data_IF_622594603866
#
_entry.id   IF_622594603866
#
_cell.length_a   1.000
_cell.length_b   1.000
_cell.length_c   1.000
_cell.angle_alpha   90.00
_cell.angle_beta   90.00
_cell.angle_gamma   90.00
#
_symmetry.space_group_name_H-M   'P 1'
#
loop_
_entity.id
_entity.type
_entity.pdbx_description
1 polymer ?
#
# COMPACT_ATOMS: atom_id res chain seq x y z
N UNK A 1 -2.70 -34.11 23.73
CA UNK A 1 -1.55 -33.04 23.10
C UNK A 1 -2.28 -31.82 23.19
N UNK A 2 -1.98 -30.91 24.39
CA UNK A 2 -2.58 -29.58 23.96
C UNK A 2 -3.06 -28.84 22.64
N UNK A 3 -3.87 -28.34 22.18
CA UNK A 3 -3.89 -27.85 21.35
C UNK A 3 -3.20 -26.31 21.31
N UNK A 4 -2.72 -25.78 20.92
CA UNK A 4 -2.20 -24.77 20.46
C UNK A 4 -2.98 -23.38 19.80
N UNK A 5 -3.41 -22.04 20.16
CA UNK A 5 -4.11 -21.11 20.07
C UNK A 5 -3.69 -20.48 18.90
N UNK A 6 -4.02 -20.59 17.69
CA UNK A 6 -3.47 -19.75 15.97
C UNK A 6 -3.75 -18.40 16.46
N UNK A 7 -2.73 -17.73 15.67
CA UNK A 7 -2.35 -16.76 16.42
C UNK A 7 -1.70 -16.12 14.52
N UNK A 8 -2.67 -14.37 14.14
CA UNK A 8 -1.71 -13.57 13.42
C UNK A 8 -1.45 -12.63 14.09
N UNK A 9 0.11 -11.98 13.57
CA UNK A 9 0.22 -10.64 13.84
C UNK A 9 0.34 -9.64 12.99
N UNK A 10 -0.61 -8.33 13.56
CA UNK A 10 -0.50 -7.31 12.63
C UNK A 10 -0.07 -6.53 13.23
N UNK A 11 1.10 -5.54 11.68
CA UNK A 11 1.76 -4.42 11.80
C UNK A 11 1.07 -3.49 11.34
N UNK A 12 0.47 -2.29 11.42
CA UNK A 12 0.53 -0.90 11.07
C UNK A 12 1.48 0.35 11.07
N UNK A 13 1.61 1.18 10.29
CA UNK A 13 2.31 1.39 10.33
C UNK A 13 2.54 2.42 9.03
N UNK A 14 3.64 3.39 9.00
CA UNK A 14 3.75 3.95 7.53
C UNK A 14 4.65 3.49 7.08
N UNK A 15 5.69 2.32 7.30
CA UNK A 15 6.29 2.00 6.73
C UNK A 15 7.57 2.69 5.21
N UNK A 16 7.74 3.87 5.66
CA UNK A 16 8.13 4.77 4.92
C UNK A 16 9.64 5.00 5.13
N UNK A 17 11.32 4.34 4.51
CA UNK A 17 10.08 2.84 3.99
C UNK A 17 10.30 1.98 5.00
N UNK A 18 10.04 0.76 4.91
CA UNK A 18 9.84 -0.40 5.48
C UNK A 18 11.63 -0.92 5.80
N UNK A 19 12.48 -1.24 6.83
CA UNK A 19 13.70 -1.79 7.29
C UNK A 19 13.65 -2.89 8.17
N UNK A 20 14.95 -3.23 8.22
CA UNK A 20 14.83 -4.33 9.01
C UNK A 20 14.27 -4.55 10.61
N UNK A 21 14.20 -3.44 11.12
CA UNK A 21 13.99 -3.85 12.35
C UNK A 21 12.51 -3.87 12.81
N UNK A 22 11.54 -3.27 11.53
CA UNK A 22 10.45 -3.98 10.84
C UNK A 22 10.04 -5.35 11.10
N UNK A 23 10.86 -6.03 10.32
CA UNK A 23 11.03 -7.14 9.90
C UNK A 23 11.36 -8.43 11.56
N UNK A 24 12.24 -7.94 12.13
CA UNK A 24 12.74 -8.44 13.26
C UNK A 24 12.03 -7.78 14.18
N UNK A 25 11.15 -7.30 14.21
CA UNK A 25 9.84 -7.35 15.37
C UNK A 25 9.00 -8.41 15.05
N UNK A 26 8.55 -8.56 13.39
CA UNK A 26 7.69 -10.24 13.49
C UNK A 26 8.69 -11.29 14.24
N UNK A 27 9.81 -11.73 13.71
CA UNK A 27 10.79 -12.68 14.05
C UNK A 27 10.90 -12.38 15.81
N UNK A 28 10.84 -11.74 16.44
CA UNK A 28 11.13 -11.77 17.27
C UNK A 28 9.81 -11.86 18.45
N UNK A 29 8.90 -11.20 17.80
CA UNK A 29 6.98 -11.50 18.18
C UNK A 29 6.52 -13.02 18.36
N UNK A 30 7.08 -13.36 17.19
CA UNK A 30 6.68 -15.30 16.90
C UNK A 30 7.47 -16.22 17.80
N UNK A 31 8.93 -15.85 17.88
CA UNK A 31 9.64 -16.51 18.63
C UNK A 31 8.95 -16.58 20.41
N UNK A 32 8.65 -15.49 21.10
CA UNK A 32 8.13 -15.14 22.01
C UNK A 32 6.99 -15.95 22.28
N UNK A 33 5.62 -15.96 21.34
CA UNK A 33 4.63 -16.68 21.76
C UNK A 33 4.97 -18.13 21.79
N UNK A 34 5.80 -18.53 20.29
CA UNK A 34 5.79 -19.83 20.60
C UNK A 34 6.52 -20.84 21.78
N UNK A 35 7.08 -19.39 22.23
CA UNK A 35 7.98 -19.82 23.73
C UNK A 35 7.27 -20.24 24.64
N UNK A 36 5.76 -19.48 24.96
CA UNK A 36 5.24 -19.70 25.76
C UNK A 36 4.31 -20.96 25.78
N UNK A 37 4.63 -21.71 25.00
CA UNK A 37 3.88 -23.08 24.51
C UNK A 37 2.08 -23.00 24.66
N UNK A 38 1.57 -21.98 24.58
CA UNK A 38 0.10 -21.67 24.43
C UNK A 38 -0.18 -21.35 22.88
N UNK A 39 0.70 -20.30 22.17
CA UNK A 39 0.26 -19.92 20.48
C UNK A 39 1.31 -20.66 19.94
N UNK A 40 0.49 -20.68 18.32
CA UNK A 40 1.15 -21.23 17.05
C UNK A 40 0.88 -19.86 16.43
N UNK A 41 2.12 -18.76 16.44
CA UNK A 41 1.84 -17.74 15.02
C UNK A 41 1.81 -18.53 13.50
N UNK A 42 0.80 -18.04 12.76
CA UNK A 42 -0.05 -18.80 11.75
C UNK A 42 0.63 -18.00 10.60
N UNK A 43 0.71 -16.19 10.93
CA UNK A 43 0.89 -15.78 9.73
C UNK A 43 1.24 -14.30 10.56
N UNK A 44 1.54 -13.64 9.25
CA UNK A 44 1.83 -11.92 9.83
C UNK A 44 1.49 -10.84 9.02
N UNK A 45 1.02 -9.74 9.20
CA UNK A 45 0.52 -9.20 8.50
C UNK A 45 1.31 -7.55 8.91
N UNK A 46 1.67 -6.98 7.33
CA UNK A 46 2.27 -5.50 7.27
C UNK A 46 0.80 -4.81 6.63
N UNK A 47 0.36 -3.87 7.46
CA UNK A 47 -0.55 -2.71 6.74
C UNK A 47 0.01 -1.43 6.54
N UNK A 48 0.21 -1.30 5.48
CA UNK A 48 0.99 0.29 5.21
C UNK A 48 -0.70 1.75 5.49
N UNK A 49 0.12 2.42 6.18
CA UNK A 49 -1.11 3.33 6.68
C UNK A 49 -1.80 3.91 5.39
N UNK A 50 -2.54 4.91 5.27
CA UNK A 50 -3.30 5.23 4.22
C UNK A 50 -2.88 6.62 3.90
N UNK A 51 -2.21 7.48 2.79
CA UNK A 51 -1.71 8.63 2.29
C UNK A 51 -2.82 9.85 3.11
N UNK A 52 -3.54 9.51 3.16
CA UNK A 52 -4.66 10.59 4.19
C UNK A 52 -4.68 10.56 5.59
N UNK A 53 -3.56 10.04 5.86
CA UNK A 53 -3.22 9.94 7.35
C UNK A 53 -2.20 11.08 7.62
N UNK A 54 -1.63 11.89 6.44
CA UNK A 54 -1.11 13.50 6.42
C UNK A 54 -0.28 13.85 7.19
N UNK A 55 1.05 12.52 7.42
CA UNK A 55 2.29 12.54 7.69
C UNK A 55 3.04 13.84 6.78
N UNK A 56 3.86 14.34 7.58
CA UNK A 56 4.93 15.30 6.35
C UNK A 56 5.78 14.23 5.76
N UNK A 57 6.56 14.45 4.36
CA UNK A 57 7.29 13.48 3.89
C UNK A 57 6.72 11.61 3.88
N UNK A 58 5.50 11.50 3.78
CA UNK A 58 4.94 10.18 3.76
C UNK A 58 5.03 9.90 2.18
N UNK A 59 5.82 9.08 1.65
CA UNK A 59 6.05 8.80 0.46
C UNK A 59 4.41 8.03 -0.08
N UNK A 60 3.91 8.16 -1.02
CA UNK A 60 2.90 7.56 -1.87
C UNK A 60 2.51 6.28 -1.50
N UNK A 61 1.29 5.78 -0.73
CA UNK A 61 1.15 4.18 -0.45
C UNK A 61 1.68 2.83 -1.44
N UNK A 62 1.29 3.07 -2.39
CA UNK A 62 1.69 2.55 -3.56
C UNK A 62 3.59 2.03 -3.46
N UNK A 63 4.35 3.06 -3.42
CA UNK A 63 5.85 2.44 -3.28
C UNK A 63 5.78 2.12 -2.18
N UNK A 64 4.93 2.49 -0.89
CA UNK A 64 5.26 1.88 0.19
C UNK A 64 5.25 0.50 0.57
N UNK A 65 4.16 -0.22 -0.36
CA UNK A 65 3.66 -1.30 -0.50
C UNK A 65 4.48 -2.29 -1.51
N UNK A 66 4.68 -1.40 -2.32
CA UNK A 66 5.99 -2.40 -2.88
C UNK A 66 7.41 -2.42 -2.47
N UNK A 67 7.61 -1.89 -1.92
CA UNK A 67 8.84 -1.99 -1.17
C UNK A 67 8.81 -3.71 -0.19
N UNK A 68 7.83 -2.74 0.76
CA UNK A 68 7.04 -3.86 1.74
C UNK A 68 7.12 -5.44 0.78
N UNK A 69 6.70 -5.76 -0.34
CA UNK A 69 6.72 -6.94 -0.99
C UNK A 69 7.46 -7.18 -1.19
N UNK A 70 8.78 -6.05 -1.81
CA UNK A 70 9.81 -6.80 -1.83
C UNK A 70 11.10 -7.20 -1.06
N UNK A 71 11.10 -6.26 0.13
CA UNK A 71 11.67 -6.87 2.06
C UNK A 71 10.81 -8.38 1.89
N UNK A 72 9.70 -8.36 1.51
CA UNK A 72 8.94 -9.87 2.22
C UNK A 72 9.23 -11.09 1.51
N UNK A 73 10.17 -10.83 0.10
CA UNK A 73 10.26 -12.11 -0.53
C UNK A 73 10.89 -12.91 -0.40
N UNK A 74 11.84 -12.85 0.76
CA UNK A 74 12.38 -14.12 1.62
C UNK A 74 11.97 -14.70 2.55
N UNK A 75 10.26 -14.15 3.11
CA UNK A 75 9.54 -14.04 3.95
C UNK A 75 8.50 -15.42 3.58
N UNK A 76 8.45 -16.88 4.23
CA UNK A 76 7.27 -17.83 4.14
C UNK A 76 5.93 -17.74 4.96
N UNK A 77 6.16 -16.23 5.52
CA UNK A 77 4.78 -16.44 6.90
C UNK A 77 4.42 -14.89 7.27
N UNK A 78 4.92 -13.99 6.39
CA UNK A 78 4.68 -12.42 6.44
C UNK A 78 4.11 -11.74 4.99
N UNK A 79 3.29 -11.46 5.22
CA UNK A 79 2.87 -10.68 3.51
C UNK A 79 2.09 -8.85 3.94
N UNK A 80 1.82 -8.77 3.68
CA UNK A 80 2.07 -7.32 3.02
C UNK A 80 0.55 -6.93 2.49
N UNK A 81 -0.81 -6.75 3.28
CA UNK A 81 -2.08 -6.12 2.60
C UNK A 81 -2.46 -4.99 2.76
N UNK A 82 -2.33 -4.33 1.26
CA UNK A 82 -2.46 -3.14 0.87
C UNK A 82 -4.11 -2.35 1.31
N UNK A 83 -5.17 -3.15 1.72
CA UNK A 83 -6.50 -2.49 2.09
C UNK A 83 -5.92 -1.33 2.99
N UNK A 84 -5.80 -1.60 4.28
CA UNK A 84 -5.71 0.26 4.90
C UNK A 84 -4.70 1.36 4.16
N UNK A 85 -4.52 0.86 3.37
CA UNK A 85 -3.73 2.12 2.01
C UNK A 85 -4.53 2.54 1.08
N UNK A 86 -5.35 1.48 0.89
CA UNK A 86 -6.36 1.37 -1.21
C UNK A 86 -7.73 2.10 0.05
N UNK A 87 -8.38 2.26 0.90
CA UNK A 87 -9.22 3.27 1.71
C UNK A 87 -9.53 4.47 1.09
N UNK A 88 -10.56 5.19 0.61
CA UNK A 88 -11.04 6.41 0.22
C UNK A 88 -9.80 7.44 1.35
N UNK A 89 -9.70 7.34 3.12
CA UNK A 89 -9.46 7.70 4.24
C UNK A 89 -8.82 7.11 4.67
N UNK A 90 -8.10 7.65 6.04
CA UNK A 90 -7.52 7.05 7.10
C UNK A 90 -8.20 6.23 7.57
N UNK A 91 -7.85 5.20 8.22
CA UNK A 91 -8.58 4.31 9.14
C UNK A 91 -7.84 3.96 10.53
N UNK A 92 -8.42 4.07 11.54
CA UNK A 92 -7.99 4.03 12.94
C UNK A 92 -7.94 2.37 12.90
N UNK A 93 -6.64 2.00 13.99
CA UNK A 93 -6.16 0.87 13.49
C UNK A 93 -6.62 -0.06 14.44
N UNK A 94 -8.11 -0.17 14.94
CA UNK A 94 -8.95 -0.94 15.63
C UNK A 94 -10.04 -1.13 14.32
N UNK A 95 -10.20 -0.55 13.42
CA UNK A 95 -10.76 -1.05 12.16
C UNK A 95 -10.49 -1.72 11.26
N UNK A 96 -8.73 -1.32 11.12
CA UNK A 96 -7.72 -2.59 10.51
C UNK A 96 -7.66 -3.68 11.09
N UNK A 97 -7.72 -4.17 12.29
CA UNK A 97 -7.92 -5.05 13.10
C UNK A 97 -8.68 -5.73 13.06
N UNK A 98 -9.91 -5.09 12.88
CA UNK A 98 -11.33 -5.84 12.55
C UNK A 98 -11.59 -6.21 11.38
N UNK A 99 -10.65 -5.47 10.36
CA UNK A 99 -11.19 -6.22 9.24
C UNK A 99 -10.09 -7.53 8.94
N UNK A 100 -9.10 -7.26 9.44
CA UNK A 100 -8.43 -8.48 9.31
C UNK A 100 -8.51 -9.42 9.87
N UNK A 101 -9.34 -9.49 11.27
CA UNK A 101 -10.33 -10.44 11.66
C UNK A 101 -11.46 -11.19 11.05
N UNK A 102 -12.09 -10.50 10.30
CA UNK A 102 -12.39 -10.93 9.14
C UNK A 102 -12.43 -11.71 8.07
N UNK A 103 -11.07 -11.38 7.37
CA UNK A 103 -10.28 -11.89 6.57
C UNK A 103 -9.87 -13.55 7.01
N UNK A 104 -8.99 -13.22 8.14
CA UNK A 104 -8.57 -14.62 8.79
C UNK A 104 -9.29 -15.77 9.19
N UNK A 105 -9.19 -16.74 8.40
CA UNK A 105 -9.91 -18.23 8.21
C UNK A 105 -9.65 -18.68 9.82
N UNK A 106 -10.92 -18.22 10.70
CA UNK A 106 -10.37 -18.47 12.34
C UNK A 106 -10.88 -19.85 12.39
N UNK A 107 -11.00 -20.54 11.52
CA UNK A 107 -11.98 -21.99 11.55
C UNK A 107 -10.97 -23.00 10.77
N UNK A 108 -9.86 -23.38 11.68
CA UNK A 108 -9.45 -24.57 11.01
C UNK A 108 -8.76 -25.52 10.01
N UNK A 109 -8.86 -24.60 8.99
CA UNK A 109 -8.17 -25.32 7.53
C UNK A 109 -6.63 -24.19 7.25
N UNK A 110 -6.09 -25.34 7.33
CA UNK A 110 -4.03 -24.75 6.71
C UNK A 110 -4.52 -24.57 5.15
N UNK A 111 -3.47 -23.95 4.94
CA UNK A 111 -3.04 -22.60 3.36
C UNK A 111 -2.63 -23.67 2.70
N UNK A 112 -2.87 -24.97 2.44
CA UNK A 112 -2.43 -25.88 1.58
C UNK A 112 -3.63 -26.24 0.22
N UNK A 113 -4.60 -25.82 1.09
CA UNK A 113 -5.92 -25.96 -0.10
C UNK A 113 -6.95 -24.28 -0.57
N UNK A 114 -6.15 -23.36 -0.09
CA UNK A 114 -6.91 -21.91 -0.70
C UNK A 114 -6.60 -21.66 -2.13
N UNK A 115 -7.47 -21.77 -2.59
CA UNK A 115 -7.68 -21.10 -3.92
C UNK A 115 -7.41 -20.21 -4.27
N UNK A 116 -6.48 -19.58 -5.36
CA UNK A 116 -5.94 -18.00 -5.20
C UNK A 116 -6.97 -17.23 -4.72
N UNK A 117 -7.02 -16.12 -3.77
CA UNK A 117 -7.92 -15.36 -3.81
C UNK A 117 -8.66 -14.09 -4.48
N UNK A 118 -10.02 -14.95 -4.88
CA UNK A 118 -10.71 -14.46 -5.31
C UNK A 118 -11.32 -13.12 -4.75
N UNK A 119 -11.13 -11.87 -5.49
CA UNK A 119 -11.52 -10.42 -4.86
C UNK A 119 -12.93 -10.99 -4.09
N UNK A 120 -12.82 -11.24 -2.87
CA UNK A 120 -14.39 -11.17 -2.17
C UNK A 120 -14.31 -9.68 -2.21
N UNK A 121 -15.46 -8.88 -2.33
CA UNK A 121 -16.39 -8.00 -1.83
C UNK A 121 -15.81 -7.66 -0.33
N UNK A 122 -14.60 -7.16 -0.42
CA UNK A 122 -13.76 -6.34 0.52
C UNK A 122 -14.55 -5.74 1.97
N UNK A 123 -14.02 -5.53 3.07
CA UNK A 123 -15.36 -4.62 3.82
C UNK A 123 -15.11 -3.39 3.74
N UNK A 124 -16.72 -3.24 3.02
CA UNK A 124 -16.61 -1.88 2.78
C UNK A 124 -17.48 -1.34 3.56
N UNK A 125 -17.29 0.24 4.36
CA UNK A 125 -17.78 0.32 5.75
C UNK A 125 -19.12 1.36 4.54
N UNK A 126 -20.48 0.92 5.05
CA UNK A 126 -21.37 1.56 4.70
C UNK A 126 -20.56 3.17 4.71
N UNK A 127 -20.80 4.23 3.70
CA UNK A 127 -20.64 5.60 4.01
C UNK A 127 -20.17 5.72 2.69
N UNK A 128 -19.00 4.84 2.29
CA UNK A 128 -18.45 5.59 0.90
C UNK A 128 -19.32 5.28 -0.68
N UNK A 129 -19.73 5.91 -0.65
CA UNK A 129 -20.46 6.52 -2.27
C UNK A 129 -18.93 7.04 -3.00
N UNK A 130 -18.23 5.83 -3.07
CA UNK A 130 -17.09 6.07 -4.36
C UNK A 130 -17.75 5.86 -5.53
N UNK A 131 -18.54 6.16 -6.34
CA UNK A 131 -18.44 5.93 -8.25
C UNK A 131 -16.96 5.66 -8.87
N UNK A 132 -16.56 4.66 -8.52
CA UNK A 132 -15.58 4.40 -9.35
C UNK A 132 -15.81 4.23 -10.35
N UNK A 133 -16.17 4.84 -11.79
CA UNK A 133 -16.03 5.12 -12.85
C UNK A 133 -14.82 4.37 -13.71
N UNK A 134 -14.68 2.95 -14.06
CA UNK A 134 -13.33 2.53 -14.90
C UNK A 134 -13.68 2.95 -15.87
N UNK A 135 -13.43 4.08 -16.28
CA UNK A 135 -13.34 4.77 -17.97
C UNK A 135 -11.84 4.45 -18.16
N UNK A 136 -11.82 2.98 -18.72
CA UNK A 136 -10.68 2.62 -19.73
C UNK A 136 -11.13 3.19 -20.87
N UNK A 137 -10.84 3.94 -21.67
CA UNK A 137 -10.51 4.44 -22.98
C UNK A 137 -9.27 4.18 -23.31
N UNK A 138 -9.48 3.09 -23.91
CA UNK A 138 -8.13 2.29 -25.31
C UNK A 138 -7.94 3.42 -26.02
N UNK A 139 -6.86 3.54 -27.27
CA UNK A 139 -6.42 4.29 -28.13
C UNK A 139 -7.50 3.58 -29.56
N UNK A 140 -8.39 4.18 -29.84
CA UNK A 140 -8.82 3.85 -31.09
C UNK A 140 -8.40 4.55 -31.92
N UNK A 141 -7.64 3.92 -33.60
CA UNK A 141 -7.51 4.65 -34.30
C UNK A 141 -8.10 5.34 -35.59
N UNK A 142 -7.63 6.27 -35.62
CA UNK A 142 -7.62 6.30 -37.04
C UNK A 142 -9.23 7.27 -38.10
N UNK A 143 -9.27 8.20 -38.30
CA UNK A 143 -9.86 8.73 -39.49
C UNK A 143 -9.38 10.35 -39.93
N UNK A 144 -8.96 11.04 -40.69
CA UNK A 144 -8.14 12.26 -41.04
C UNK A 144 -9.21 13.22 -41.56
N UNK A 145 -9.03 14.79 -41.42
CA UNK A 145 -9.65 15.92 -42.09
C UNK A 145 -9.12 16.78 -41.81
N UNK A 146 -8.23 17.70 -43.11
CA UNK A 146 -8.52 18.80 -43.24
C UNK A 146 -7.47 19.46 -43.29
N UNK A 147 -6.48 19.73 -43.82
CA UNK A 147 -5.19 20.55 -44.14
C UNK A 147 -5.07 22.08 -43.79
N UNK A 148 -5.24 22.70 -43.03
CA UNK A 148 -5.32 24.15 -43.10
C UNK A 148 -3.50 24.60 -43.00
N UNK A 149 -3.04 25.33 -43.82
CA UNK A 149 -2.02 25.86 -44.12
C UNK A 149 -1.71 27.00 -42.92
N UNK A 150 -1.23 27.44 -42.24
CA UNK A 150 -0.77 28.33 -41.44
C UNK A 150 0.53 28.82 -41.88
N UNK A 151 0.83 30.07 -42.72
CA UNK A 151 2.22 30.20 -42.66
C UNK A 151 2.65 30.62 -41.36
N UNK A 152 3.97 29.96 -41.00
CA UNK A 152 4.52 30.92 -39.88
C UNK A 152 5.62 31.85 -40.22
N UNK A 153 5.39 33.01 -39.94
CA UNK A 153 6.37 33.56 -40.31
C UNK A 153 7.49 34.25 -39.08
N UNK A 154 8.90 34.31 -39.19
CA UNK A 154 9.87 33.85 -38.51
C UNK A 154 10.42 34.76 -37.02
N UNK A 155 10.18 34.42 -36.40
CA UNK A 155 11.16 34.50 -34.84
C UNK A 155 12.27 35.79 -35.26
N UNK A 156 12.04 37.04 -34.20
CA UNK A 156 12.87 37.50 -33.84
C UNK A 156 13.56 37.70 -32.49
N UNK A 157 15.48 37.30 -32.64
CA UNK A 157 15.76 37.79 -31.20
C UNK A 157 16.90 39.25 -31.51
N UNK A 158 16.68 39.89 -30.33
CA UNK A 158 17.58 39.71 -29.68
C UNK A 158 17.14 40.98 -28.24
N UNK A 159 18.28 40.42 -27.35
CA UNK A 159 18.89 41.19 -25.44
C UNK A 159 19.68 40.69 -24.73
N UNK A 160 21.09 40.91 -25.04
CA UNK A 160 21.84 40.38 -24.01
C UNK A 160 21.96 41.22 -22.49
N UNK A 161 21.99 40.29 -21.19
CA UNK A 161 22.55 40.82 -20.36
C UNK A 161 22.64 42.21 -19.38
N UNK A 162 22.80 42.31 -17.99
CA UNK A 162 23.63 41.63 -17.36
C UNK A 162 23.29 41.01 -15.69
N UNK A 163 23.80 40.34 -14.73
CA UNK A 163 23.60 39.54 -13.75
C UNK A 163 23.45 40.69 -12.65
N UNK A 164 22.52 40.39 -11.33
CA UNK A 164 22.23 40.79 -10.12
C UNK A 164 22.64 40.08 -9.07
N UNK A 165 23.38 40.59 -8.07
CA UNK A 165 23.86 39.45 -7.07
C UNK A 165 22.72 40.08 -5.48
N UNK A 166 22.91 38.94 -4.76
CA UNK A 166 22.43 38.86 -3.52
C UNK A 166 21.20 38.31 -3.41
N UNK A 167 20.66 38.24 -2.04
CA UNK A 167 21.45 37.57 -0.65
C UNK A 167 20.76 36.25 0.06
N UNK A 168 21.18 35.93 0.50
CA UNK A 168 21.14 34.67 1.80
C UNK A 168 20.66 35.45 2.77
N UNK A 169 19.05 35.34 3.49
CA UNK A 169 19.17 35.69 4.39
C UNK A 169 17.82 35.36 5.66
N UNK A 170 18.58 33.83 6.55
CA UNK A 170 17.79 33.47 8.03
C UNK A 170 16.25 32.70 7.50
#
# INVERSE_FOLDING_TARGET
>A
MKSRIPVVLLACGSFNPITNMHLRLFEVARDHLHQTGRYQVVGGIISPVNDNYGKKDLVAARHRVAMARLALQTSDWIRVDPWESEQAQWMETVKVLSCSRAEAPLRGRYPEDLPDPQPLERCTHPGDSGEVRLGVRGPGRARPKGVHLGLAHPAETPGQHPPGQGACAK
#
